data_IF_103522183209
#
_entry.id   IF_103522183209
#
_cell.length_a   1.000
_cell.length_b   1.000
_cell.length_c   1.000
_cell.angle_alpha   90.00
_cell.angle_beta   90.00
_cell.angle_gamma   90.00
#
_symmetry.space_group_name_H-M   'P 1'
#
loop_
_entity.id
_entity.type
_entity.pdbx_description
1 polymer ?
#
# COMPACT_ATOMS: atom_id res chain seq x y z
N UNK A 1 -21.84 -16.44 15.14
CA UNK A 1 -21.28 -15.58 14.31
C UNK A 1 -19.75 -16.18 13.68
N UNK A 2 -20.01 -15.99 12.63
CA UNK A 2 -18.46 -16.83 12.54
C UNK A 2 -17.08 -15.78 12.72
N UNK A 3 -16.68 -16.49 13.79
CA UNK A 3 -15.32 -15.83 14.37
C UNK A 3 -14.21 -15.61 13.45
N UNK A 4 -14.58 -15.75 12.01
CA UNK A 4 -13.35 -15.41 10.64
C UNK A 4 -13.76 -14.42 9.60
N UNK A 5 -15.29 -13.88 10.42
CA UNK A 5 -15.75 -13.02 9.15
C UNK A 5 -14.97 -11.74 9.20
N UNK A 6 -14.39 -11.22 7.87
CA UNK A 6 -14.15 -10.35 7.34
C UNK A 6 -14.80 -8.81 7.95
N UNK A 7 -13.79 -7.97 8.14
CA UNK A 7 -14.15 -6.80 8.11
C UNK A 7 -13.28 -5.79 8.26
N UNK A 8 -13.75 -4.39 7.64
CA UNK A 8 -12.93 -3.15 7.73
C UNK A 8 -12.87 -2.82 8.99
N UNK A 9 -12.09 -2.01 9.52
CA UNK A 9 -12.24 -1.74 11.40
C UNK A 9 -11.36 -0.04 11.18
N UNK A 10 -10.62 -0.17 10.32
CA UNK A 10 -10.22 1.42 9.88
C UNK A 10 -9.77 1.64 8.61
N UNK A 11 -9.83 3.22 8.41
CA UNK A 11 -9.85 3.32 6.77
C UNK A 11 -8.81 4.85 6.73
N UNK A 12 -8.35 5.10 5.80
CA UNK A 12 -7.60 6.61 5.36
C UNK A 12 -7.39 7.00 4.25
N UNK A 13 -7.51 8.09 3.55
CA UNK A 13 -6.91 9.00 2.72
C UNK A 13 -6.32 9.82 2.71
N UNK A 14 -5.33 10.24 1.94
CA UNK A 14 -4.59 11.35 1.86
C UNK A 14 -4.92 12.14 0.83
N UNK A 15 -5.17 13.50 0.65
CA UNK A 15 -4.84 14.11 -0.54
C UNK A 15 -3.65 14.99 -0.33
N UNK A 16 -2.63 15.42 -0.77
CA UNK A 16 -1.70 16.11 -0.90
C UNK A 16 -1.75 17.09 -2.33
N UNK A 17 -2.08 18.21 -2.33
CA UNK A 17 -2.21 19.49 -2.82
C UNK A 17 -0.84 20.94 -2.46
N UNK A 18 -0.03 20.23 -3.06
CA UNK A 18 1.33 20.84 -3.12
C UNK A 18 1.40 22.06 -4.04
N UNK A 19 1.76 23.14 -3.90
CA UNK A 19 2.40 24.15 -4.94
C UNK A 19 3.90 23.94 -5.20
N UNK A 20 5.06 23.85 -4.23
CA UNK A 20 5.96 23.76 -4.02
C UNK A 20 6.56 22.22 -4.00
N UNK A 21 7.35 21.85 -5.23
CA UNK A 21 7.76 20.66 -4.83
C UNK A 21 8.20 19.57 -3.96
N UNK A 22 8.96 20.82 -3.16
CA UNK A 22 9.95 20.53 -1.66
C UNK A 22 9.04 19.79 -0.83
N UNK A 23 7.78 20.14 -0.74
CA UNK A 23 6.31 19.69 0.36
C UNK A 23 6.20 18.45 -0.70
N UNK A 24 6.37 17.40 -1.54
CA UNK A 24 5.54 16.87 -2.23
C UNK A 24 6.17 15.78 -1.45
N UNK A 25 4.95 14.74 -1.21
CA UNK A 25 5.86 13.44 -0.38
C UNK A 25 5.69 12.46 -1.41
N UNK A 26 6.91 11.67 -1.31
CA UNK A 26 7.08 10.04 -2.52
C UNK A 26 5.55 8.99 -2.03
N UNK A 27 5.17 8.62 -3.02
CA UNK A 27 3.70 7.75 -2.81
C UNK A 27 4.28 6.67 -1.62
N UNK A 28 5.33 6.05 -1.26
CA UNK A 28 6.04 5.24 -0.10
C UNK A 28 5.74 5.88 1.28
N UNK A 29 5.84 7.54 1.38
CA UNK A 29 5.55 7.73 2.66
C UNK A 29 4.05 8.23 3.08
N UNK A 30 3.30 8.75 1.81
CA UNK A 30 1.68 8.44 1.91
C UNK A 30 1.13 6.91 2.36
N UNK A 31 1.79 6.11 1.78
CA UNK A 31 1.17 4.54 1.96
C UNK A 31 1.39 4.83 3.80
N UNK A 32 2.48 4.75 4.15
CA UNK A 32 2.65 4.96 5.53
C UNK A 32 1.68 5.53 6.50
N UNK A 33 2.09 6.99 5.89
CA UNK A 33 1.04 7.70 6.79
C UNK A 33 -0.51 7.78 6.49
N UNK A 34 -1.06 7.19 5.48
CA UNK A 34 -2.20 6.42 5.55
C UNK A 34 -2.74 5.29 6.49
N UNK A 35 -1.71 4.77 6.55
CA UNK A 35 -1.60 3.15 7.32
C UNK A 35 -1.64 3.45 9.15
N UNK A 36 -0.82 4.24 9.22
CA UNK A 36 -1.00 5.01 10.79
C UNK A 36 -2.05 5.74 11.05
N UNK A 37 -3.20 6.71 9.91
CA UNK A 37 -4.18 7.05 10.08
C UNK A 37 -5.75 6.47 10.20
N UNK A 38 -5.35 4.98 9.33
CA UNK A 38 -6.14 4.03 9.30
C UNK A 38 -6.45 3.03 10.91
N UNK A 39 -4.98 3.46 11.43
CA UNK A 39 -4.79 2.67 12.40
C UNK A 39 -5.64 3.56 13.69
N UNK A 40 -5.35 4.90 13.65
CA UNK A 40 -6.02 6.28 14.65
C UNK A 40 -7.21 5.71 14.00
N UNK A 41 -7.72 5.57 13.19
CA UNK A 41 -9.91 5.59 12.76
C UNK A 41 -10.12 4.30 13.57
N UNK A 42 -9.13 3.31 13.36
CA UNK A 42 -10.39 2.20 14.55
C UNK A 42 -9.71 2.41 15.94
N UNK A 43 -9.26 3.57 16.45
CA UNK A 43 -8.89 3.93 18.02
C UNK A 43 -7.95 2.95 18.46
N UNK A 44 -7.00 2.13 17.83
CA UNK A 44 -6.13 1.19 17.98
C UNK A 44 -4.52 1.37 17.17
N UNK A 45 -4.28 2.31 17.75
CA UNK A 45 -3.32 2.65 17.05
C UNK A 45 -1.98 1.39 17.09
N UNK A 46 -1.60 1.06 17.79
CA UNK A 46 -0.88 -0.21 18.44
C UNK A 46 -0.76 -1.47 17.78
N UNK A 47 -2.03 -1.35 16.87
CA UNK A 47 -2.37 -2.67 16.08
C UNK A 47 -1.72 -3.10 14.74
N UNK A 48 -0.92 -1.77 14.18
CA UNK A 48 -0.29 -1.78 13.47
C UNK A 48 0.94 -2.91 13.37
N UNK A 49 1.06 -3.15 15.03
CA UNK A 49 2.78 -4.03 15.12
C UNK A 49 2.51 -5.12 14.77
N UNK A 50 0.69 -5.54 15.24
CA UNK A 50 0.31 -6.93 14.85
C UNK A 50 -0.10 -7.74 13.17
N UNK A 51 -0.07 -6.52 12.23
CA UNK A 51 -0.30 -6.80 10.86
C UNK A 51 0.29 -7.92 10.27
N UNK A 52 -0.51 -9.15 9.94
CA UNK A 52 0.00 -10.19 9.38
C UNK A 52 0.59 -10.39 7.73
N UNK A 53 0.22 -9.15 6.98
CA UNK A 53 0.62 -9.21 5.82
C UNK A 53 0.52 -7.97 5.01
N UNK A 54 1.25 -7.25 4.90
CA UNK A 54 1.23 -5.48 4.03
C UNK A 54 1.16 -5.52 2.53
N UNK A 55 0.10 -5.56 1.85
CA UNK A 55 -0.05 -5.37 0.49
C UNK A 55 -0.36 -4.44 -0.30
N UNK A 56 0.78 -3.86 -0.64
CA UNK A 56 0.30 -2.84 -1.65
C UNK A 56 0.13 -2.83 -2.96
N UNK A 57 -0.90 -2.08 -3.16
CA UNK A 57 -1.50 -2.20 -4.64
C UNK A 57 -0.66 -1.42 -5.50
N UNK A 58 0.00 -1.87 -6.78
CA UNK A 58 0.96 -1.10 -7.75
C UNK A 58 0.15 -0.05 -8.12
N UNK A 59 1.25 1.26 -8.20
CA UNK A 59 0.73 2.11 -8.79
C UNK A 59 1.66 2.56 -9.50
N UNK A 60 2.00 4.21 -9.59
CA UNK A 60 3.04 4.58 -11.03
C UNK A 60 4.58 5.16 -10.37
N UNK A 61 5.04 3.61 -10.22
CA UNK A 61 6.51 4.68 -9.48
C UNK A 61 7.52 3.54 -9.93
N UNK A 62 8.89 3.56 -8.88
CA UNK A 62 9.82 2.55 -9.43
C UNK A 62 10.40 1.73 -8.52
N UNK A 63 9.60 1.45 -7.35
CA UNK A 63 9.91 0.99 -6.59
C UNK A 63 9.69 -0.73 -6.58
N UNK A 64 10.73 -1.36 -6.49
CA UNK A 64 11.12 -3.16 -6.49
C UNK A 64 10.21 -3.36 -5.59
N UNK A 65 9.95 -3.27 -4.49
CA UNK A 65 9.04 -3.75 -3.39
C UNK A 65 8.66 -2.84 -1.97
N UNK A 66 8.07 -2.08 -1.79
CA UNK A 66 7.44 -1.40 -1.44
C UNK A 66 6.87 -1.41 0.04
N UNK A 67 6.21 -3.01 0.15
CA UNK A 67 5.54 -3.78 1.14
C UNK A 67 6.39 -3.88 2.23
N UNK A 68 7.27 -4.00 2.19
CA UNK A 68 8.91 -4.36 3.16
C UNK A 68 9.18 -3.09 3.59
N UNK A 69 9.17 -1.77 3.20
CA UNK A 69 9.05 -0.68 3.86
C UNK A 69 8.05 -0.14 4.71
N UNK A 70 6.90 -0.40 4.18
CA UNK A 70 5.67 0.14 4.80
C UNK A 70 6.06 -0.70 6.27
N UNK A 71 6.17 -2.10 5.78
CA UNK A 71 6.03 -2.71 7.06
C UNK A 71 7.02 -2.49 7.89
N UNK A 72 8.56 -2.38 8.09
CA UNK A 72 9.19 -1.77 8.45
C UNK A 72 9.03 -0.30 9.30
N UNK A 73 8.33 0.42 8.46
CA UNK A 73 8.01 1.67 9.56
C UNK A 73 6.82 1.60 10.02
N UNK A 74 5.97 0.92 9.92
CA UNK A 74 4.53 0.49 10.99
C UNK A 74 4.99 -0.63 11.89
N UNK A 75 6.56 -0.74 11.99
CA UNK A 75 6.68 -2.06 13.14
C UNK A 75 6.28 -3.38 12.90
N UNK A 76 5.74 -3.78 11.64
CA UNK A 76 5.46 -5.17 11.24
C UNK A 76 6.72 -5.70 10.56
N UNK A 77 8.11 -5.85 10.63
CA UNK A 77 8.86 -6.36 9.74
C UNK A 77 8.54 -8.16 9.63
N UNK A 78 8.26 -8.86 10.32
CA UNK A 78 7.80 -10.39 9.98
C UNK A 78 6.13 -10.54 8.75
N UNK A 79 6.20 -9.36 8.57
CA UNK A 79 4.67 -9.20 7.97
C UNK A 79 4.91 -10.19 6.47
N UNK A 80 4.04 -11.02 6.23
CA UNK A 80 3.88 -10.76 4.65
C UNK A 80 4.08 -10.03 3.55
N UNK A 81 4.90 -10.38 2.89
CA UNK A 81 4.84 -8.83 1.75
C UNK A 81 4.33 -9.02 0.50
N UNK A 82 2.97 -8.39 0.16
CA UNK A 82 2.22 -8.41 -0.85
C UNK A 82 2.57 -7.12 -2.20
N UNK A 83 2.33 -7.85 -3.67
CA UNK A 83 2.50 -6.66 -4.35
C UNK A 83 0.94 -6.60 -5.47
N UNK A 84 0.59 -6.04 -6.02
CA UNK A 84 -0.67 -6.27 -7.18
C UNK A 84 0.88 -6.66 -8.58
N UNK A 85 -0.25 -7.11 -9.45
CA UNK A 85 -0.11 -6.47 -10.92
C UNK A 85 -0.75 -5.19 -11.25
N UNK A 86 -0.08 -4.28 -12.29
CA UNK A 86 -1.16 -3.11 -13.13
C UNK A 86 -2.83 -3.50 -13.04
N UNK A 87 -3.54 -2.95 -13.13
CA UNK A 87 -4.73 -3.15 -13.19
C UNK A 87 -6.05 -2.11 -12.21
N UNK A 88 -6.87 -1.56 -12.83
CA UNK A 88 -7.90 -0.55 -12.16
C UNK A 88 -8.50 -1.67 -11.11
N UNK A 89 -8.58 -2.95 -11.66
CA UNK A 89 -9.52 -4.20 -10.78
C UNK A 89 -8.65 -4.31 -9.25
N UNK A 90 -7.43 -4.22 -9.16
CA UNK A 90 -6.46 -4.69 -8.28
C UNK A 90 -6.74 -3.98 -6.83
N UNK A 91 -7.33 -3.21 -6.37
CA UNK A 91 -7.70 -2.98 -5.13
C UNK A 91 -9.29 -3.54 -4.90
N UNK A 92 -9.78 -4.24 -6.18
CA UNK A 92 -11.24 -5.38 -5.71
C UNK A 92 -10.69 -6.50 -5.18
N UNK A 93 -9.64 -7.06 -6.10
CA UNK A 93 -8.89 -8.17 -6.04
C UNK A 93 -7.97 -8.47 -4.85
N UNK A 94 -7.05 -7.26 -4.32
CA UNK A 94 -6.45 -7.38 -3.43
C UNK A 94 -7.30 -7.34 -1.74
N UNK A 95 -8.55 -6.94 -1.82
CA UNK A 95 -9.39 -6.89 -0.90
C UNK A 95 -10.06 -8.44 -1.11
N UNK A 96 -10.36 -8.76 -1.87
CA UNK A 96 -11.39 -10.25 -2.00
C UNK A 96 -10.36 -10.96 -1.73
N UNK A 97 -9.00 -11.51 -2.00
CA UNK A 97 -7.92 -12.21 -1.73
C UNK A 97 -8.04 -11.88 -0.14
N UNK A 98 -7.81 -10.70 0.19
CA UNK A 98 -7.41 -10.88 2.07
C UNK A 98 -8.90 -10.90 2.44
N UNK A 99 -10.12 -10.99 2.41
CA UNK A 99 -11.41 -11.75 3.01
C UNK A 99 -11.37 -13.00 2.79
N UNK A 100 -10.79 -13.56 1.75
CA UNK A 100 -10.63 -15.11 1.95
C UNK A 100 -9.65 -15.39 2.65
N UNK A 101 -8.46 -14.80 2.45
CA UNK A 101 -7.44 -15.19 3.78
C UNK A 101 -7.85 -15.43 5.05
N UNK A 102 -8.79 -14.02 5.31
CA UNK A 102 -9.26 -13.91 6.79
C UNK A 102 -10.42 -15.19 7.10
N UNK A 103 -11.61 -15.31 6.00
CA UNK A 103 -12.11 -16.21 6.50
C UNK A 103 -11.92 -17.88 6.40
N UNK A 104 -10.94 -18.33 5.99
CA UNK A 104 -10.04 -19.33 6.10
C UNK A 104 -9.47 -19.31 7.28
N UNK A 105 -8.90 -18.27 7.95
CA UNK A 105 -8.41 -18.81 9.23
C UNK A 105 -6.72 -18.49 9.23
N UNK A 106 -6.29 -18.02 7.60
CA UNK A 106 -4.80 -17.73 7.37
C UNK A 106 -3.99 -16.73 7.55
N UNK A 107 -5.25 -15.40 8.05
CA UNK A 107 -4.94 -14.05 7.91
C UNK A 107 -6.18 -13.63 9.48
N UNK A 108 -5.53 -12.65 10.14
CA UNK A 108 -6.07 -12.13 11.05
C UNK A 108 -6.37 -10.15 11.31
N UNK A 109 -4.99 -10.09 10.88
CA UNK A 109 -5.03 -8.86 10.36
C UNK A 109 -4.35 -8.27 9.13
N UNK A 110 -4.45 -7.55 8.49
CA UNK A 110 -3.98 -7.06 7.05
C UNK A 110 -3.95 -6.05 6.67
N UNK A 111 -2.91 -4.99 6.29
CA UNK A 111 -2.81 -3.93 5.66
C UNK A 111 -3.08 -4.05 4.24
N UNK A 112 -3.87 -3.23 3.80
CA UNK A 112 -4.31 -2.72 1.96
C UNK A 112 -3.69 -1.37 2.23
N UNK A 113 -2.92 -0.95 1.35
CA UNK A 113 -2.33 0.36 1.32
C UNK A 113 -1.64 0.41 -0.93
N UNK A 114 -1.51 1.70 -0.82
CA UNK A 114 -1.36 2.11 -2.27
C UNK A 114 -1.65 3.52 -2.38
N UNK A 115 -0.57 3.96 -3.32
CA UNK A 115 -0.29 5.88 -3.61
C UNK A 115 0.06 6.17 -4.46
N UNK A 116 -0.25 6.94 -5.42
CA UNK A 116 0.17 8.00 -6.65
C UNK A 116 -0.11 9.76 -6.50
N UNK A 117 1.11 9.95 -7.53
CA UNK A 117 1.63 10.99 -7.11
C UNK A 117 1.45 11.89 -8.37
N UNK A 118 0.39 11.58 -9.21
CA UNK A 118 0.77 12.09 -10.44
C UNK A 118 0.75 13.28 -10.83
N UNK A 119 0.34 14.13 -10.10
CA UNK A 119 0.02 15.63 -10.43
C UNK A 119 1.64 16.30 -10.06
N UNK A 120 2.17 15.95 -9.13
CA UNK A 120 3.60 15.84 -8.65
C UNK A 120 4.95 15.50 -9.83
N UNK A 121 4.71 14.77 -10.24
CA UNK A 121 5.37 13.78 -11.51
C UNK A 121 4.93 14.92 -12.74
N UNK A 122 3.66 15.07 -12.69
CA UNK A 122 3.45 16.10 -13.71
C UNK A 122 4.27 17.74 -13.87
N UNK A 123 3.77 18.56 -12.53
CA UNK A 123 4.68 19.31 -12.28
C UNK A 123 6.16 19.34 -12.22
N UNK A 124 6.90 18.47 -11.77
CA UNK A 124 8.53 18.07 -11.38
C UNK A 124 8.68 17.77 -13.12
N UNK A 125 8.16 17.12 -13.88
CA UNK A 125 8.38 16.97 -15.48
C UNK A 125 8.36 18.52 -15.94
N UNK A 126 7.55 19.22 -15.62
CA UNK A 126 7.16 20.45 -16.20
C UNK A 126 8.54 21.53 -15.99
N UNK A 127 8.74 21.39 -14.26
CA UNK A 127 10.00 22.14 -14.19
C UNK A 127 11.52 21.81 -14.28
N UNK A 128 11.16 20.63 -15.22
CA UNK A 128 13.13 20.35 -15.13
C UNK A 128 13.53 19.30 -13.98
N UNK A 129 12.70 19.15 -12.67
CA UNK A 129 13.22 18.68 -11.36
C UNK A 129 13.02 16.74 -11.51
N UNK A 130 13.56 16.36 -10.82
CA UNK A 130 13.04 15.19 -10.56
C UNK A 130 12.92 14.75 -9.23
N UNK A 131 11.95 14.22 -8.27
CA UNK A 131 11.66 13.99 -7.36
C UNK A 131 12.19 12.75 -6.86
N UNK A 132 12.45 12.95 -5.67
CA UNK A 132 13.35 11.90 -4.82
C UNK A 132 12.71 10.18 -4.82
N UNK A 133 13.27 9.04 -5.07
CA UNK A 133 12.47 7.94 -4.88
C UNK A 133 13.82 6.76 -3.78
N UNK A 134 12.91 6.54 -2.66
CA UNK A 134 14.05 5.68 -2.12
C UNK A 134 13.68 4.18 -2.58
N UNK A 135 15.10 3.74 -2.58
CA UNK A 135 15.37 2.31 -2.79
C UNK A 135 14.63 1.65 -1.68
N UNK A 136 14.01 0.66 -2.83
CA UNK A 136 13.61 -0.68 -1.78
C UNK A 136 13.70 -1.88 -2.83
N UNK A 137 14.16 -2.87 -1.93
CA UNK A 137 14.56 -4.01 -2.80
C UNK A 137 14.20 -5.43 -1.92
N UNK A 138 14.21 -6.51 -2.70
CA UNK A 138 13.57 -7.69 -2.15
C UNK A 138 12.56 -8.34 -2.94
N UNK A 139 11.67 -9.48 -2.53
CA UNK A 139 10.82 -9.96 -3.47
C UNK A 139 9.68 -9.66 -3.19
N UNK A 140 8.38 -10.32 -3.59
CA UNK A 140 7.14 -10.16 -2.67
C UNK A 140 6.70 -11.99 -2.63
N UNK A 141 6.43 -12.13 -1.46
CA UNK A 141 5.95 -13.51 -1.23
C UNK A 141 5.02 -13.91 -2.07
N UNK A 142 4.16 -12.91 -2.51
CA UNK A 142 2.79 -13.35 -3.13
C UNK A 142 2.76 -12.02 -3.81
N UNK A 143 2.29 -12.04 -5.32
CA UNK A 143 1.80 -11.38 -6.20
C UNK A 143 0.25 -11.36 -6.50
N UNK A 144 -0.53 -10.36 -6.55
CA UNK A 144 -1.88 -10.64 -6.54
C UNK A 144 -2.13 -9.93 -8.19
N UNK A 145 -2.91 -10.96 -8.90
CA UNK A 145 -3.26 -10.71 -10.29
C UNK A 145 -2.42 -10.97 -11.13
N UNK A 146 -2.72 -11.28 -12.44
CA UNK A 146 -2.20 -11.92 -13.49
C UNK A 146 -1.20 -10.74 -14.68
N UNK A 147 -0.10 -10.85 -14.89
CA UNK A 147 0.33 -10.25 -16.15
C UNK A 147 -0.11 -10.39 -17.21
N UNK A 148 -1.25 -9.64 -17.36
CA UNK A 148 -1.56 -9.26 -18.82
C UNK A 148 -0.63 -8.84 -19.75
N UNK A 149 0.30 -8.85 -21.17
CA UNK A 149 0.89 -8.10 -21.76
C UNK A 149 -0.77 -6.83 -22.20
N UNK A 150 -0.05 -5.87 -22.11
CA UNK A 150 -0.69 -4.52 -22.20
C UNK A 150 -0.66 -4.27 -24.04
N UNK A 151 -2.18 -4.47 -24.33
CA UNK A 151 -2.38 -4.65 -26.28
C UNK A 151 -1.79 -3.51 -26.33
N UNK A 152 -0.88 -3.06 -27.55
CA UNK A 152 -0.36 -2.31 -27.82
C UNK A 152 -0.60 -1.15 -28.81
#
# INVERSE_FOLDING_TARGET
MNPNMPVIIGVSQILQRVTDLNDAKEPIDLMVEAAIKAADDCGKPGLLEEVESVRVIRGWWKYQQPAGYVAEKIGCSNAELVGTCYGGNMVQSALNATAVDIANGAKSLVLLTGAEIGNSLAKARKNSQELSVKETHGEYDRLIGQEEPMSG
#
